data_IF_754297717442
#
_entry.id   IF_754297717442
#
_cell.length_a   1.000
_cell.length_b   1.000
_cell.length_c   1.000
_cell.angle_alpha   90.00
_cell.angle_beta   90.00
_cell.angle_gamma   90.00
#
_symmetry.space_group_name_H-M   'P 1'
#
loop_
_entity.id
_entity.type
_entity.pdbx_description
1 polymer ?
#
# COMPACT_ATOMS: atom_id res chain seq x y z
N UNK A 1 23.39 1.70 -19.38
CA UNK A 1 24.02 0.27 -19.38
C UNK A 1 23.40 0.28 -17.14
N UNK A 2 24.01 1.17 -16.35
CA UNK A 2 23.64 0.52 -15.53
C UNK A 2 22.26 1.08 -14.96
N UNK A 3 21.76 2.08 -15.49
CA UNK A 3 19.70 2.08 -15.57
C UNK A 3 19.11 1.35 -15.82
N UNK A 4 19.68 0.32 -17.16
CA UNK A 4 18.77 -0.22 -17.92
C UNK A 4 19.07 -1.94 -17.21
N UNK A 5 20.13 -2.53 -16.44
CA UNK A 5 20.20 -3.57 -15.90
C UNK A 5 19.09 -2.82 -14.57
N UNK A 6 18.85 -1.93 -13.99
CA UNK A 6 18.24 -1.60 -12.71
C UNK A 6 16.49 -1.68 -13.15
N UNK A 7 16.52 -0.86 -14.40
CA UNK A 7 14.75 -1.14 -15.01
C UNK A 7 14.66 -2.28 -14.89
N UNK A 8 15.30 -3.08 -16.12
CA UNK A 8 15.35 -4.38 -16.44
C UNK A 8 15.03 -5.27 -14.61
N UNK A 9 15.54 -4.92 -13.88
CA UNK A 9 15.71 -5.90 -12.59
C UNK A 9 14.11 -5.50 -12.07
N UNK A 10 13.18 -4.20 -12.33
CA UNK A 10 12.32 -4.03 -11.52
C UNK A 10 10.98 -4.40 -12.53
N UNK A 11 11.32 -4.88 -13.93
CA UNK A 11 10.36 -5.04 -14.92
C UNK A 11 10.10 -6.64 -14.37
N UNK A 12 11.18 -7.35 -14.60
CA UNK A 12 11.49 -9.08 -13.80
C UNK A 12 10.77 -9.21 -13.08
N UNK A 13 10.57 -8.70 -11.80
CA UNK A 13 10.00 -9.08 -10.74
C UNK A 13 8.53 -8.40 -10.49
N UNK A 14 8.36 -7.82 -11.50
CA UNK A 14 6.56 -7.24 -11.35
C UNK A 14 5.83 -8.46 -12.16
N UNK A 15 4.78 -8.94 -11.26
CA UNK A 15 4.15 -9.85 -11.03
C UNK A 15 2.51 -9.60 -11.49
N UNK A 16 1.88 -10.08 -12.43
CA UNK A 16 0.64 -9.90 -12.69
C UNK A 16 -0.12 -10.85 -11.34
N UNK A 17 -1.14 -10.48 -10.90
CA UNK A 17 -1.81 -10.64 -9.62
C UNK A 17 -3.03 -10.67 -10.08
N UNK A 18 -3.67 -11.87 -10.69
CA UNK A 18 -5.11 -12.12 -10.54
C UNK A 18 -5.77 -11.27 -9.44
N UNK A 19 -6.99 -10.55 -9.70
CA UNK A 19 -8.08 -10.51 -8.71
C UNK A 19 -9.03 -10.98 -8.45
N UNK A 20 -9.26 -11.72 -7.63
CA UNK A 20 -10.14 -12.37 -7.15
C UNK A 20 -11.36 -12.16 -6.34
N UNK A 21 -11.34 -10.50 -5.57
CA UNK A 21 -11.84 -10.38 -4.46
C UNK A 21 -11.65 -8.65 -4.61
N UNK A 22 -12.47 -7.68 -4.26
CA UNK A 22 -12.59 -6.53 -3.93
C UNK A 22 -11.47 -5.73 -2.95
N UNK A 23 -10.64 -5.13 -3.19
CA UNK A 23 -9.17 -4.74 -2.22
C UNK A 23 -10.16 -3.45 -1.41
N UNK A 24 -9.77 -3.65 -0.22
CA UNK A 24 -10.08 -2.35 0.57
C UNK A 24 -9.50 -0.82 -0.14
N UNK A 25 -8.32 -1.05 -0.89
CA UNK A 25 -7.51 0.09 -1.07
C UNK A 25 -8.36 0.52 -2.64
N UNK A 26 -9.51 -0.40 -3.03
CA UNK A 26 -10.56 0.01 -4.21
C UNK A 26 -11.11 0.88 -3.94
N UNK A 27 -11.22 1.16 -2.69
CA UNK A 27 -12.60 1.87 -2.22
C UNK A 27 -12.55 3.34 -2.33
N UNK A 28 -13.34 4.27 -3.14
CA UNK A 28 -13.19 5.14 -3.70
C UNK A 28 -12.72 5.75 -4.65
N UNK A 29 -12.24 4.79 -5.42
CA UNK A 29 -11.51 4.01 -7.12
C UNK A 29 -12.60 4.76 -7.60
N UNK A 30 -12.00 5.03 -8.90
CA UNK A 30 -13.22 4.65 -10.58
C UNK A 30 -14.04 3.59 -10.45
N UNK A 31 -14.96 3.53 -10.53
CA UNK A 31 -15.42 1.54 -10.42
C UNK A 31 -15.52 1.45 -11.68
N UNK A 32 -14.89 1.83 -13.26
CA UNK A 32 -14.83 1.47 -14.37
C UNK A 32 -13.54 0.64 -14.50
N UNK A 33 -12.03 1.22 -13.74
CA UNK A 33 -11.00 1.19 -13.90
C UNK A 33 -10.98 -0.26 -13.23
N UNK A 34 -11.64 -0.37 -11.60
CA UNK A 34 -11.84 -1.34 -10.97
C UNK A 34 -12.51 -2.86 -11.83
N UNK A 35 -13.37 -2.35 -12.33
CA UNK A 35 -13.89 -3.23 -13.52
C UNK A 35 -13.06 -3.98 -14.32
N UNK A 36 -12.51 -3.17 -15.03
CA UNK A 36 -11.45 -3.33 -16.07
C UNK A 36 -10.33 -4.17 -15.82
N UNK A 37 -9.66 -3.56 -14.19
CA UNK A 37 -8.84 -4.70 -13.98
C UNK A 37 -9.44 -6.27 -13.39
N UNK A 38 -10.59 -6.12 -12.42
CA UNK A 38 -10.71 -7.38 -12.31
C UNK A 38 -11.29 -8.62 -13.99
N UNK A 39 -11.78 -7.84 -14.65
CA UNK A 39 -11.64 -8.81 -16.08
C UNK A 39 -10.57 -9.24 -16.71
N UNK A 40 -9.48 -8.68 -16.26
CA UNK A 40 -7.95 -8.78 -17.30
C UNK A 40 -7.72 -8.20 -18.00
N UNK A 41 -8.44 -7.07 -18.91
CA UNK A 41 -8.39 -6.36 -19.88
C UNK A 41 -6.75 -5.70 -19.96
N UNK A 42 -6.45 -6.30 -21.13
CA UNK A 42 -5.11 -5.72 -21.64
C UNK A 42 -4.69 -4.28 -20.72
N UNK A 43 -3.61 -3.61 -20.65
CA UNK A 43 -3.34 -2.75 -19.71
C UNK A 43 -1.82 -2.24 -19.69
N UNK A 44 -1.57 -0.88 -20.14
CA UNK A 44 0.00 -0.23 -20.26
C UNK A 44 0.67 -0.94 -18.42
N UNK A 45 2.07 -1.27 -19.41
CA UNK A 45 2.75 -2.36 -17.57
C UNK A 45 3.18 -0.84 -16.87
N UNK A 46 3.36 -1.38 -15.93
CA UNK A 46 4.02 -0.33 -15.16
C UNK A 46 5.58 0.46 -15.60
N UNK A 47 5.74 1.53 -15.33
CA UNK A 47 6.85 1.98 -15.92
C UNK A 47 8.18 1.59 -14.64
N UNK A 48 9.52 1.52 -14.92
CA UNK A 48 10.40 1.08 -14.21
C UNK A 48 10.13 2.15 -12.55
N UNK A 49 10.13 3.48 -13.17
CA UNK A 49 9.99 4.68 -12.31
C UNK A 49 9.26 4.46 -11.01
N UNK A 50 7.61 3.93 -11.65
CA UNK A 50 6.44 3.46 -10.60
C UNK A 50 6.60 2.68 -9.35
N UNK A 51 7.50 1.26 -10.47
CA UNK A 51 7.87 0.25 -9.73
C UNK A 51 8.96 0.76 -8.11
N UNK A 52 9.89 1.59 -8.70
CA UNK A 52 10.76 1.85 -7.31
C UNK A 52 10.18 2.70 -6.74
N UNK A 53 9.24 3.63 -7.63
CA UNK A 53 8.19 4.44 -6.34
C UNK A 53 7.37 3.62 -5.31
N UNK A 54 7.11 2.34 -5.92
CA UNK A 54 6.70 1.49 -4.76
C UNK A 54 7.53 0.71 -3.74
N UNK A 55 8.65 0.41 -4.19
CA UNK A 55 10.05 -0.04 -3.69
C UNK A 55 9.84 0.95 -2.38
N UNK A 56 10.12 1.70 -2.32
CA UNK A 56 10.26 2.99 -1.88
C UNK A 56 9.67 3.35 -0.93
N UNK A 57 8.30 3.04 -1.29
CA UNK A 57 6.59 3.15 -0.21
C UNK A 57 7.10 2.37 1.26
N UNK A 58 7.40 0.67 0.42
CA UNK A 58 7.37 -0.40 1.19
C UNK A 58 8.51 0.12 2.32
N UNK A 59 10.01 0.70 1.79
CA UNK A 59 10.70 0.66 2.73
C UNK A 59 10.71 1.49 4.04
N UNK A 60 9.67 2.74 3.44
CA UNK A 60 9.67 3.41 4.16
C UNK A 60 8.35 2.79 5.46
N UNK A 61 7.57 1.91 5.06
CA UNK A 61 6.77 1.37 6.03
C UNK A 61 7.88 0.66 6.72
N UNK A 62 8.47 -0.16 6.44
CA UNK A 62 9.56 -1.07 7.36
C UNK A 62 10.21 -0.13 8.62
N UNK A 63 11.17 0.89 7.89
CA UNK A 63 11.95 1.56 8.44
C UNK A 63 10.63 2.29 9.83
N UNK A 64 9.01 2.84 9.64
CA UNK A 64 8.42 3.41 10.60
C UNK A 64 8.13 2.15 11.21
N UNK A 65 7.80 0.83 11.25
CA UNK A 65 7.47 -0.61 11.71
C UNK A 65 8.76 -0.73 12.66
N UNK A 66 9.55 -0.29 12.31
CA UNK A 66 11.07 -0.81 13.05
C UNK A 66 11.59 -0.13 14.28
N UNK A 67 10.97 1.49 14.13
CA UNK A 67 10.80 2.08 15.27
C UNK A 67 9.58 2.02 16.55
N UNK A 68 8.73 1.62 15.86
CA UNK A 68 7.81 1.45 16.36
C UNK A 68 7.71 0.05 17.38
N UNK A 69 8.36 -1.32 16.89
CA UNK A 69 8.65 -1.91 17.34
C UNK A 69 9.88 -2.12 18.63
N UNK A 70 10.33 -0.78 18.09
CA UNK A 70 11.71 -1.06 19.26
C UNK A 70 10.96 -0.38 20.67
N UNK A 71 9.96 0.66 20.06
CA UNK A 71 9.22 1.45 21.50
C UNK A 71 7.97 0.11 21.83
N UNK A 72 7.96 -1.01 21.42
CA UNK A 72 7.15 -2.01 22.15
C UNK A 72 5.78 -1.70 22.04
N UNK A 73 5.34 -0.64 21.09
CA UNK A 73 3.87 -0.39 21.30
C UNK A 73 2.93 -0.69 19.70
N UNK A 74 3.76 -2.01 18.86
CA UNK A 74 3.04 -3.11 18.14
C UNK A 74 2.64 -4.13 18.35
N UNK A 75 1.24 -4.25 18.59
CA UNK A 75 0.81 -5.50 18.76
C UNK A 75 0.65 -6.53 17.69
N UNK A 76 0.56 -5.84 16.03
CA UNK A 76 0.43 -7.16 15.04
C UNK A 76 0.83 -6.23 14.00
N UNK A 77 1.67 -6.74 12.48
CA UNK A 77 1.85 -6.25 11.85
C UNK A 77 1.46 -6.66 10.21
N UNK A 78 1.23 -5.75 9.50
CA UNK A 78 0.62 -6.67 7.97
C UNK A 78 -0.43 -7.53 8.39
N UNK A 79 -1.21 -7.05 9.48
CA UNK A 79 -2.66 -8.49 9.49
C UNK A 79 -3.54 -8.45 8.66
N UNK A 80 -3.75 -9.20 8.19
CA UNK A 80 -5.30 -9.38 7.12
C UNK A 80 -6.30 -9.71 7.61
N UNK A 81 -7.20 -8.33 7.10
CA UNK A 81 -8.26 -8.22 8.14
C UNK A 81 -9.35 -9.22 7.32
N UNK A 82 -10.08 -9.83 8.18
CA UNK A 82 -10.59 -11.21 8.35
C UNK A 82 -11.70 -10.69 6.87
N UNK A 83 -11.23 -11.24 5.83
CA UNK A 83 -11.68 -11.49 4.47
C UNK A 83 -13.46 -11.61 4.71
N UNK A 84 -14.54 -10.97 4.12
CA UNK A 84 -15.77 -11.20 4.27
C UNK A 84 -15.56 -11.95 2.57
N UNK A 85 -16.38 -12.37 2.09
CA UNK A 85 -16.04 -13.68 1.10
C UNK A 85 -15.45 -12.54 -0.37
N UNK A 86 -16.30 -11.30 -0.13
CA UNK A 86 -16.01 -10.37 -1.51
C UNK A 86 -15.38 -9.06 -1.66
N UNK A 87 -14.20 -8.87 0.20
CA UNK A 87 -13.87 -7.39 0.25
C UNK A 87 -12.55 -8.28 1.06
N UNK A 88 -11.53 -7.73 0.77
CA UNK A 88 -9.99 -8.51 1.80
C UNK A 88 -9.54 -6.62 1.94
N UNK A 89 -8.86 -7.28 3.11
CA UNK A 89 -7.38 -5.95 2.87
C UNK A 89 -6.78 -6.59 4.45
N UNK A 90 -5.58 -5.58 4.15
CA UNK A 90 -4.38 -5.69 5.05
C UNK A 90 -4.12 -4.41 5.79
N UNK A 91 -4.32 -4.61 6.93
CA UNK A 91 -3.51 -3.15 7.80
C UNK A 91 -2.00 -3.60 8.07
N UNK A 92 -1.88 -2.15 8.00
CA UNK A 92 0.06 -1.96 8.08
C UNK A 92 0.53 -2.70 9.58
N UNK A 93 -0.20 -2.09 10.81
CA UNK A 93 -0.04 -2.57 11.80
C UNK A 93 -1.36 -2.67 12.65
N UNK A 94 -1.14 -2.78 14.01
CA UNK A 94 -2.24 -2.60 15.11
C UNK A 94 -0.76 -2.36 16.20
N UNK A 95 -1.35 -1.01 16.49
CA UNK A 95 -0.39 -0.14 18.01
C UNK A 95 -1.68 -0.42 18.82
N UNK A 96 -0.83 -0.01 20.17
CA UNK A 96 -1.09 0.18 21.42
C UNK A 96 -0.79 1.92 21.86
N UNK A 97 -1.51 2.58 22.07
CA UNK A 97 -1.13 3.80 22.99
C UNK A 97 -2.15 4.03 24.26
N UNK A 98 -1.59 4.17 25.24
CA UNK A 98 -2.91 4.54 26.63
C UNK A 98 -3.55 3.18 26.48
N UNK A 99 -3.13 2.08 26.34
CA UNK A 99 -3.99 0.74 26.60
C UNK A 99 -5.10 0.94 25.68
N UNK A 100 -5.40 1.34 24.61
CA UNK A 100 -6.28 1.49 23.75
C UNK A 100 -5.42 0.84 22.14
N UNK A 101 -6.29 0.12 21.54
CA UNK A 101 -5.68 -0.11 20.13
C UNK A 101 -6.24 0.27 18.71
N UNK A 102 -4.89 0.99 17.88
CA UNK A 102 -5.42 1.44 16.92
C UNK A 102 -4.94 0.57 16.07
N UNK A 103 -5.67 0.81 14.69
CA UNK A 103 -5.43 0.27 13.32
C UNK A 103 -4.92 1.58 12.89
N UNK A 104 -3.84 0.96 12.25
CA UNK A 104 -2.95 2.09 11.66
C UNK A 104 -2.44 1.56 10.06
N UNK A 105 -2.33 2.64 9.34
CA UNK A 105 -2.49 2.19 7.81
C UNK A 105 -1.19 3.85 7.31
N UNK A 106 0.15 3.26 7.03
CA UNK A 106 1.01 4.25 6.51
C UNK A 106 1.07 4.73 5.27
N UNK A 107 1.18 5.59 4.99
CA UNK A 107 1.57 6.62 3.44
C UNK A 107 2.86 7.24 3.14
N UNK A 108 3.74 6.94 2.41
CA UNK A 108 4.67 7.61 1.85
C UNK A 108 4.01 8.79 0.66
N UNK A 109 4.17 9.60 0.60
CA UNK A 109 3.41 10.76 -0.44
C UNK A 109 4.79 11.69 -0.48
N UNK A 110 5.07 12.69 -1.37
CA UNK A 110 5.41 13.52 -2.29
C UNK A 110 4.88 14.85 -1.69
N UNK A 111 6.15 14.91 -0.35
CA UNK A 111 5.69 16.60 0.03
C UNK A 111 5.08 17.71 -0.52
N UNK A 112 4.78 18.03 -1.81
CA UNK A 112 4.34 19.13 -2.42
C UNK A 112 2.63 19.19 -1.86
N UNK A 113 2.08 17.86 -1.76
CA UNK A 113 0.67 17.28 -1.32
C UNK A 113 0.48 17.73 0.22
N UNK A 114 1.38 17.49 1.25
CA UNK A 114 1.54 17.85 2.40
C UNK A 114 1.17 19.48 2.83
N UNK A 115 1.53 19.88 2.12
CA UNK A 115 1.01 21.91 2.11
C UNK A 115 -0.83 22.18 2.16
N UNK A 116 -1.52 21.02 1.60
CA UNK A 116 -2.72 20.85 1.79
C UNK A 116 -3.57 19.96 3.04
N UNK A 117 -2.95 19.25 3.48
CA UNK A 117 -3.10 17.90 4.56
C UNK A 117 -2.99 18.98 6.17
N UNK A 118 -4.13 19.60 6.65
CA UNK A 118 -3.89 20.16 7.25
C UNK A 118 -4.59 19.87 8.45
N UNK A 119 -6.18 18.50 8.73
CA UNK A 119 -6.56 17.96 9.53
C UNK A 119 -6.90 16.91 8.38
N UNK A 120 -7.17 15.64 9.53
CA UNK A 120 -7.81 14.89 9.02
C UNK A 120 -9.32 15.43 8.37
N UNK A 121 -9.97 14.59 7.30
CA UNK A 121 -11.45 14.54 6.64
C UNK A 121 -12.30 14.98 7.78
N UNK A 122 -13.03 15.48 7.53
CA UNK A 122 -14.13 15.18 8.94
C UNK A 122 -15.09 14.14 8.13
N UNK A 123 -16.23 13.70 9.42
CA UNK A 123 -16.83 12.71 9.11
C UNK A 123 -18.05 12.97 7.91
#
# INVERSE_FOLDING_TARGET
>A
MLKELLDQFYLDKERDREQHHFYITDAGKCSRAIFFKFKNIPREKMTPQVLRMFDHGDYIQMQILSNLFSLGIVRASEIKIPPQELISGRADAIITLNNDLYVVDFKSMNSMIFKNLTEPKGD
#
